data_IF_213255177794
#
_entry.id   IF_213255177794
#
_cell.length_a   1.000
_cell.length_b   1.000
_cell.length_c   1.000
_cell.angle_alpha   90.00
_cell.angle_beta   90.00
_cell.angle_gamma   90.00
#
_symmetry.space_group_name_H-M   'P 1'
#
loop_
_entity.id
_entity.type
_entity.pdbx_description
1 polymer ?
#
# COMPACT_ATOMS: atom_id res chain seq x y z
N UNK A 1 4.07 -26.02 -2.79
CA UNK A 1 4.94 -24.96 -2.26
C UNK A 1 4.77 -25.22 -0.69
N UNK A 2 4.96 -26.08 -0.21
CA UNK A 2 4.89 -26.12 1.72
C UNK A 2 5.87 -25.05 2.38
N UNK A 3 5.17 -23.28 2.25
CA UNK A 3 6.17 -22.72 3.05
C UNK A 3 6.35 -23.34 4.74
N UNK A 4 7.77 -24.15 5.00
CA UNK A 4 8.08 -24.77 5.91
C UNK A 4 8.16 -23.07 7.11
N UNK A 5 7.66 -23.13 7.56
CA UNK A 5 7.74 -21.81 8.87
C UNK A 5 9.03 -22.08 9.64
N UNK A 6 10.03 -21.87 9.35
CA UNK A 6 11.48 -22.41 10.48
C UNK A 6 11.78 -20.79 11.03
N UNK A 7 11.18 -20.86 12.79
CA UNK A 7 11.47 -19.78 13.34
C UNK A 7 13.14 -20.04 13.94
N UNK A 8 13.78 -20.49 13.23
CA UNK A 8 15.08 -19.74 13.25
C UNK A 8 15.86 -19.01 12.70
N UNK A 9 14.67 -18.99 11.16
CA UNK A 9 15.32 -17.82 10.32
C UNK A 9 15.18 -16.55 10.82
N UNK A 10 16.61 -15.62 10.78
CA UNK A 10 16.37 -14.30 11.26
C UNK A 10 15.56 -13.50 10.75
N UNK A 11 15.35 -13.71 9.60
CA UNK A 11 14.49 -12.59 8.55
C UNK A 11 12.96 -12.82 8.68
N UNK A 12 12.27 -13.95 9.24
CA UNK A 12 10.94 -14.41 9.68
C UNK A 12 10.77 -14.00 11.17
N UNK A 13 12.04 -14.29 12.17
CA UNK A 13 11.59 -13.38 13.48
C UNK A 13 11.54 -11.95 13.02
N UNK A 14 12.23 -10.96 12.07
CA UNK A 14 12.01 -9.52 11.95
C UNK A 14 10.92 -9.25 11.86
N UNK A 15 10.31 -9.92 10.88
CA UNK A 15 8.88 -9.65 9.95
C UNK A 15 7.68 -10.06 11.07
N UNK A 16 7.92 -10.80 11.61
CA UNK A 16 7.21 -11.10 13.06
C UNK A 16 6.93 -10.13 14.36
N UNK A 17 8.63 -9.33 14.59
CA UNK A 17 8.26 -8.36 15.37
C UNK A 17 7.73 -7.31 14.75
N UNK A 18 8.58 -6.94 13.10
CA UNK A 18 7.54 -5.53 12.38
C UNK A 18 6.68 -5.64 12.70
N UNK A 19 5.30 -6.96 12.44
CA UNK A 19 4.30 -7.12 12.76
C UNK A 19 3.70 -6.83 13.96
N UNK A 20 4.24 -7.11 15.04
CA UNK A 20 3.72 -6.65 16.34
C UNK A 20 4.29 -5.45 16.57
N UNK A 21 4.88 -4.79 15.97
CA UNK A 21 5.36 -3.38 16.74
C UNK A 21 3.91 -2.73 15.67
N UNK A 22 4.04 -2.88 14.84
CA UNK A 22 2.87 -1.98 13.62
C UNK A 22 1.41 -2.58 14.34
N UNK A 23 1.16 -3.67 15.09
CA UNK A 23 -0.50 -3.78 15.41
C UNK A 23 -0.45 -2.86 16.79
N UNK A 24 0.54 -2.77 17.54
CA UNK A 24 1.18 -2.40 19.36
C UNK A 24 0.64 -0.75 19.07
N UNK A 25 1.54 -0.36 18.18
CA UNK A 25 2.11 1.29 18.13
C UNK A 25 0.85 2.27 18.45
N UNK A 26 -0.25 2.11 17.63
CA UNK A 26 -1.56 2.93 17.78
C UNK A 26 -2.01 3.02 18.82
N UNK A 27 -1.81 1.95 19.95
CA UNK A 27 -2.44 2.38 21.31
C UNK A 27 -1.80 2.76 22.28
N UNK A 28 -0.04 3.18 22.15
CA UNK A 28 0.73 3.45 22.98
C UNK A 28 1.56 5.09 22.47
N UNK A 29 1.42 5.19 21.32
CA UNK A 29 2.25 6.57 20.54
C UNK A 29 1.05 7.97 20.56
N UNK A 30 1.93 8.50 20.37
CA UNK A 30 1.16 10.24 20.57
C UNK A 30 0.76 9.92 18.78
N UNK A 31 -0.27 11.16 18.41
CA UNK A 31 -0.49 11.44 16.99
C UNK A 31 0.39 11.73 16.21
N UNK A 32 1.05 12.40 16.11
CA UNK A 32 2.53 12.64 15.22
C UNK A 32 3.56 11.24 14.79
N UNK A 33 3.44 10.59 15.89
CA UNK A 33 4.41 9.50 16.04
C UNK A 33 3.72 8.77 14.72
N UNK A 34 2.60 8.41 15.34
CA UNK A 34 0.89 7.70 14.63
C UNK A 34 1.09 8.01 12.86
N UNK A 35 1.19 9.42 12.94
CA UNK A 35 1.08 9.99 11.14
C UNK A 35 2.46 10.11 10.81
N UNK A 36 3.56 10.01 11.37
CA UNK A 36 4.68 9.88 10.84
C UNK A 36 5.05 8.14 10.07
N UNK A 37 4.37 7.12 11.08
CA UNK A 37 4.26 5.77 11.05
C UNK A 37 3.27 5.57 9.35
N UNK A 38 2.30 6.06 9.46
CA UNK A 38 1.34 5.73 8.44
C UNK A 38 2.23 6.45 7.15
N UNK A 39 2.62 7.25 7.05
CA UNK A 39 2.99 8.16 5.92
C UNK A 39 4.26 7.07 5.63
N UNK A 40 5.58 6.66 6.19
CA UNK A 40 6.16 5.39 5.96
C UNK A 40 5.33 4.65 5.65
N UNK A 41 4.99 3.73 6.03
CA UNK A 41 4.85 2.51 5.73
C UNK A 41 3.53 2.54 4.39
N UNK A 42 3.06 3.96 4.37
CA UNK A 42 2.27 4.13 2.73
C UNK A 42 3.50 4.46 1.77
N UNK A 43 4.69 5.04 1.77
CA UNK A 43 5.86 5.01 1.05
C UNK A 43 6.74 3.50 0.74
N UNK A 44 6.89 2.92 1.60
CA UNK A 44 7.17 1.28 1.54
C UNK A 44 6.16 0.42 1.45
N UNK A 45 4.61 0.86 0.85
CA UNK A 45 3.69 0.06 0.01
C UNK A 45 4.27 0.58 -1.22
N UNK A 46 4.21 2.04 -1.57
CA UNK A 46 4.70 2.81 -3.00
C UNK A 46 5.87 1.96 -3.39
N UNK A 47 7.03 1.83 -2.76
CA UNK A 47 8.09 1.62 -3.09
C UNK A 47 7.94 -0.24 -3.68
N UNK A 48 7.35 -0.92 -2.61
CA UNK A 48 6.94 -2.52 -3.40
C UNK A 48 5.90 -2.39 -4.36
N UNK A 49 5.10 -1.63 -4.76
CA UNK A 49 4.91 -1.92 -5.83
C UNK A 49 5.52 -0.72 -7.14
N UNK A 50 6.25 0.17 -6.86
CA UNK A 50 7.13 0.82 -7.71
C UNK A 50 8.52 -1.12 -8.32
N UNK A 51 9.05 -1.50 -7.39
CA UNK A 51 9.88 -2.66 -7.64
C UNK A 51 9.37 -3.83 -8.34
N UNK A 52 8.02 -3.66 -8.05
CA UNK A 52 7.18 -5.26 -8.48
C UNK A 52 7.44 -4.59 -10.11
N UNK A 53 7.15 -3.33 -11.18
CA UNK A 53 7.56 -3.01 -12.55
C UNK A 53 8.79 -2.56 -13.02
N UNK A 54 9.40 -2.06 -11.63
CA UNK A 54 10.58 -0.75 -12.23
C UNK A 54 11.93 -2.19 -12.04
N UNK A 55 11.46 -2.47 -10.83
CA UNK A 55 12.78 -3.84 -10.33
C UNK A 55 13.38 -4.83 -11.07
N UNK A 56 11.64 -5.69 -11.60
CA UNK A 56 12.17 -7.20 -12.41
C UNK A 56 12.11 -6.77 -13.64
N UNK A 57 11.52 -5.38 -14.10
CA UNK A 57 11.35 -5.65 -15.67
C UNK A 57 12.70 -4.70 -16.00
N UNK A 58 13.26 -3.46 -15.35
CA UNK A 58 14.17 -2.74 -15.87
C UNK A 58 13.74 -1.56 -16.31
N UNK A 59 12.29 -1.31 -16.38
CA UNK A 59 11.66 0.07 -17.42
C UNK A 59 11.23 0.64 -16.06
N UNK A 60 11.65 2.46 -16.08
CA UNK A 60 11.02 3.27 -15.61
C UNK A 60 9.55 3.84 -15.73
N UNK A 61 8.88 3.07 -14.24
CA UNK A 61 7.69 3.01 -13.81
C UNK A 61 7.56 4.18 -13.17
N UNK A 62 7.12 5.80 -13.95
CA UNK A 62 6.75 6.54 -12.99
C UNK A 62 5.19 6.85 -12.57
N UNK A 63 4.25 5.79 -13.07
CA UNK A 63 2.74 5.79 -12.42
C UNK A 63 2.00 5.69 -11.33
N UNK A 64 3.08 5.09 -10.59
CA UNK A 64 3.05 4.61 -9.26
C UNK A 64 1.95 5.69 -8.65
N UNK A 65 2.82 7.07 -8.36
CA UNK A 65 2.16 8.38 -7.89
C UNK A 65 1.48 8.89 -8.15
N UNK A 66 1.18 8.90 -9.15
CA UNK A 66 -0.65 9.15 -10.32
C UNK A 66 -1.63 8.51 -9.64
N UNK A 67 -1.18 6.96 -9.99
CA UNK A 67 -2.74 6.11 -9.87
C UNK A 67 -2.74 6.19 -8.33
N UNK A 68 -1.82 6.30 -6.73
CA UNK A 68 -1.98 6.34 -5.56
C UNK A 68 -2.86 7.58 -5.31
N UNK A 69 -2.60 9.31 -6.28
CA UNK A 69 -3.18 10.33 -6.02
C UNK A 69 -4.80 10.11 -6.04
N UNK A 70 -4.75 9.09 -7.17
CA UNK A 70 -6.15 8.96 -8.13
C UNK A 70 -7.56 8.52 -6.56
N UNK A 71 -6.62 6.96 -6.27
CA UNK A 71 -6.47 6.12 -5.04
C UNK A 71 -7.54 6.86 -3.97
N UNK A 72 -6.01 7.64 -3.63
CA UNK A 72 -6.44 8.63 -2.59
C UNK A 72 -7.27 9.90 -2.25
N UNK A 73 -7.81 10.44 -3.55
CA UNK A 73 -8.18 11.76 -3.78
C UNK A 73 -9.60 11.28 -3.56
N UNK A 74 -10.27 9.75 -4.23
CA UNK A 74 -11.16 9.29 -5.18
C UNK A 74 -12.13 9.01 -2.81
N UNK A 75 -11.12 8.19 -2.71
CA UNK A 75 -11.33 7.71 -1.00
C UNK A 75 -11.59 8.82 0.03
N UNK A 76 -11.05 10.05 -0.10
CA UNK A 76 -11.05 11.36 0.42
C UNK A 76 -12.32 11.93 0.22
N UNK A 77 -13.05 11.81 -0.88
CA UNK A 77 -14.21 12.59 -1.50
C UNK A 77 -15.35 11.06 -0.85
N UNK A 78 -15.07 10.01 -0.96
CA UNK A 78 -16.57 8.93 -0.53
C UNK A 78 -16.31 8.58 1.03
N UNK A 79 -15.30 8.96 1.83
CA UNK A 79 -14.96 8.98 3.35
C UNK A 79 -15.81 9.24 3.79
N UNK A 80 -16.69 10.87 4.07
CA UNK A 80 -17.60 11.04 4.65
C UNK A 80 -19.01 10.50 4.59
N UNK A 81 -19.25 10.05 3.34
CA UNK A 81 -20.68 9.69 3.32
C UNK A 81 -20.59 8.27 2.90
N UNK A 82 -19.53 7.39 3.22
CA UNK A 82 -19.98 5.55 2.84
C UNK A 82 -19.03 5.13 4.03
N UNK A 83 -19.53 3.94 4.68
CA UNK A 83 -18.41 2.96 5.36
C UNK A 83 -17.46 3.00 4.44
N UNK A 84 -16.00 2.76 5.46
CA UNK A 84 -14.78 2.55 5.49
C UNK A 84 -14.43 1.48 4.46
N UNK A 85 -14.80 0.16 4.19
CA UNK A 85 -14.11 -1.02 3.62
C UNK A 85 -14.95 -0.43 2.13
N UNK A 86 -16.57 0.19 2.11
CA UNK A 86 -17.09 0.84 0.98
C UNK A 86 -16.44 1.72 -0.24
N UNK A 87 -15.67 2.43 0.69
CA UNK A 87 -14.89 4.10 0.29
C UNK A 87 -13.73 3.22 -0.09
N UNK A 88 -13.42 2.32 0.34
CA UNK A 88 -11.84 2.16 0.24
C UNK A 88 -11.89 0.91 -1.25
N UNK A 89 -13.16 -0.12 -1.38
CA UNK A 89 -13.27 -0.69 -2.77
C UNK A 89 -13.70 0.11 -4.03
N UNK A 90 -14.40 1.08 -3.86
CA UNK A 90 -14.79 2.05 -4.82
C UNK A 90 -14.02 3.03 -5.01
N UNK A 91 -12.69 3.52 -4.30
CA UNK A 91 -11.54 3.91 -4.89
C UNK A 91 -10.74 2.99 -5.41
N UNK A 92 -10.75 2.10 -5.28
CA UNK A 92 -9.80 0.81 -5.53
C UNK A 92 -10.42 0.59 -6.93
N UNK A 93 -11.53 0.29 -7.28
CA UNK A 93 -12.34 0.16 -8.47
C UNK A 93 -12.23 1.19 -9.60
N UNK A 94 -12.41 2.40 -8.63
CA UNK A 94 -11.72 3.94 -9.69
C UNK A 94 -10.81 3.83 -10.47
N UNK A 95 -9.59 3.72 -9.41
CA UNK A 95 -8.22 3.83 -9.43
C UNK A 95 -8.08 2.49 -10.79
N UNK A 96 -8.31 1.45 -10.71
CA UNK A 96 -8.22 0.49 -11.83
C UNK A 96 -9.09 0.81 -12.99
N UNK A 97 -10.46 1.54 -13.26
CA UNK A 97 -10.64 1.35 -14.36
C UNK A 97 -9.76 2.98 -14.61
N UNK A 98 -9.71 3.76 -14.77
CA UNK A 98 -8.62 4.92 -15.10
C UNK A 98 -7.49 4.29 -15.36
N UNK A 99 -6.71 3.03 -14.70
CA UNK A 99 -5.55 2.81 -15.06
C UNK A 99 -5.74 2.09 -16.46
N UNK A 100 -7.08 1.40 -16.34
CA UNK A 100 -6.97 0.12 -17.45
C UNK A 100 -7.31 1.24 -18.44
N UNK A 101 -7.85 2.20 -18.88
CA UNK A 101 -8.23 3.17 -19.80
C UNK A 101 -7.10 3.89 -20.30
N UNK A 102 -6.55 4.65 -19.67
CA UNK A 102 -4.70 5.30 -19.86
C UNK A 102 -3.87 3.60 -20.09
N UNK A 103 -3.97 2.35 -19.79
CA UNK A 103 -2.99 1.31 -20.13
C UNK A 103 -3.42 0.86 -21.75
N UNK A 104 -4.79 0.96 -22.11
CA UNK A 104 -5.05 0.23 -23.10
C UNK A 104 -4.38 0.88 -24.72
N UNK A 105 -4.30 2.02 -24.59
CA UNK A 105 -3.39 2.40 -26.01
C UNK A 105 -1.88 2.21 -25.44
N UNK A 106 -1.55 1.34 -24.83
CA UNK A 106 -0.20 1.02 -24.83
C UNK A 106 0.56 -0.50 -24.79
N UNK A 107 -0.71 -0.90 -24.40
CA UNK A 107 -0.88 -2.82 -24.68
C UNK A 107 -0.66 -2.94 -26.51
#
# INVERSE_FOLDING_TARGET
>A
MKVKIDLKNPLFLFAIVAAAVSLLLPAFAPRYIIQTFITVAMYVALVGAWNILSGFTGYLFLGVSAFYGIGAYTYAILSPGMPYYAAILAAGAICFVTAYLIGMPFL
#
